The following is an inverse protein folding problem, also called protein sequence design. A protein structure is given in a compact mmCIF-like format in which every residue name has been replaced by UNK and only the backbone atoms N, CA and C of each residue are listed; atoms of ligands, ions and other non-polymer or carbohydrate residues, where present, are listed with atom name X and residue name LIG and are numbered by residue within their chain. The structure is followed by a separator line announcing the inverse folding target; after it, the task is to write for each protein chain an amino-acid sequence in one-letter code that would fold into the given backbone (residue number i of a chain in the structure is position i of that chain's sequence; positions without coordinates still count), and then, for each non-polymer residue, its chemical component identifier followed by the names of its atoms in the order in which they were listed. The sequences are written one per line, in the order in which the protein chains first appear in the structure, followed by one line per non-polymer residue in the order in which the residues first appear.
data_IF_826243599813
#
_entry.id   IF_826243599813
#
_cell.length_a   1.000
_cell.length_b   1.000
_cell.length_c   1.000
_cell.angle_alpha   90.00
_cell.angle_beta   90.00
_cell.angle_gamma   90.00
#
_symmetry.space_group_name_H-M   'P 1'
#
loop_
_entity.id
_entity.type
_entity.pdbx_description
1 polymer ?
#
# COMPACT_ATOMS: atom_id res chain seq x y z
N UNK A 1 -17.55 3.68 -7.13
CA UNK A 1 -15.84 4.15 -6.43
C UNK A 1 -15.61 4.90 -5.65
N UNK A 2 -16.39 6.64 -5.80
CA UNK A 2 -16.29 7.24 -4.94
C UNK A 2 -16.25 7.36 -3.45
N UNK A 3 -17.52 6.55 -3.03
CA UNK A 3 -17.56 5.67 -1.27
C UNK A 3 -16.85 5.03 -0.84
N UNK A 4 -16.13 4.51 -1.55
CA UNK A 4 -14.99 3.58 -0.55
C UNK A 4 -13.45 4.39 -0.79
N UNK A 5 -13.19 5.15 -1.84
CA UNK A 5 -12.20 6.03 -1.28
C UNK A 5 -12.73 7.03 -0.13
N UNK A 6 -13.65 7.63 -0.14
CA UNK A 6 -13.98 8.85 0.88
C UNK A 6 -14.16 7.88 2.53
N UNK A 7 -14.44 6.69 2.58
CA UNK A 7 -14.27 6.11 3.70
C UNK A 7 -12.93 5.70 4.18
N UNK A 8 -11.81 5.77 3.31
CA UNK A 8 -10.05 5.36 3.38
C UNK A 8 -9.77 6.65 3.95
N UNK A 9 -10.10 7.52 3.47
CA UNK A 9 -9.56 8.81 3.94
C UNK A 9 -9.67 9.50 5.38
N UNK A 10 -11.37 9.08 5.63
CA UNK A 10 -11.81 8.85 7.19
C UNK A 10 -10.80 8.13 8.28
N UNK A 11 -10.34 6.81 7.71
CA UNK A 11 -9.52 5.91 8.50
C UNK A 11 -8.40 6.46 9.12
N UNK A 12 -7.97 7.16 7.56
CA UNK A 12 -6.31 8.27 8.07
C UNK A 12 -6.44 8.92 8.79
N UNK A 13 -7.46 9.65 9.39
CA UNK A 13 -7.60 11.07 10.34
C UNK A 13 -7.95 11.06 11.59
N UNK A 14 -8.11 9.82 12.12
CA UNK A 14 -7.85 9.04 13.48
C UNK A 14 -6.93 8.86 13.77
N UNK A 15 -5.84 8.44 12.88
CA UNK A 15 -4.58 8.02 13.92
C UNK A 15 -3.98 8.67 14.81
N UNK A 16 -3.69 10.30 14.54
CA UNK A 16 -3.00 11.50 15.22
C UNK A 16 -3.08 11.46 16.77
N UNK A 17 -4.02 10.25 17.81
CA UNK A 17 -4.57 10.29 18.97
C UNK A 17 -4.28 9.10 19.65
N UNK A 18 -2.80 8.88 20.19
CA UNK A 18 -2.07 8.01 20.98
C UNK A 18 -1.64 8.66 22.00
N UNK A 19 -1.92 9.78 22.58
CA UNK A 19 -1.02 10.29 23.37
C UNK A 19 -2.29 10.88 24.62
N UNK A 20 -3.23 10.40 25.32
CA UNK A 20 -3.44 10.69 26.62
C UNK A 20 -3.25 9.09 27.10
N UNK A 21 -2.62 9.18 28.06
CA UNK A 21 -1.92 8.63 29.99
C UNK A 21 -3.24 8.99 30.21
N UNK A 22 -4.12 8.21 30.02
CA UNK A 22 -5.77 8.25 30.61
C UNK A 22 -5.19 7.70 32.21
N UNK A 23 -4.82 8.55 33.48
CA UNK A 23 -5.19 8.97 34.70
C UNK A 23 -6.43 8.37 35.15
N UNK A 24 -6.96 7.43 34.87
CA UNK A 24 -8.22 6.70 35.05
C UNK A 24 -8.55 6.92 36.83
N UNK A 25 -9.26 7.69 37.16
CA UNK A 25 -10.07 8.43 38.34
C UNK A 25 -10.63 6.79 38.67
N UNK A 26 -10.68 6.84 40.20
CA UNK A 26 -11.37 6.10 40.52
C UNK A 26 -13.10 5.97 40.31
N UNK A 27 -13.69 5.06 39.47
CA UNK A 27 -15.12 5.28 39.44
C UNK A 27 -15.64 4.67 40.58
N UNK A 28 -16.23 5.35 41.37
CA UNK A 28 -16.75 4.20 42.54
C UNK A 28 -18.43 4.01 42.11
N UNK A 29 -18.92 2.91 41.74
CA UNK A 29 -19.82 3.00 41.14
C UNK A 29 -21.07 2.92 42.51
N UNK A 30 -22.11 3.23 41.86
CA UNK A 30 -23.63 3.60 43.65
C UNK A 30 -23.43 2.47 44.24
N UNK A 31 -22.90 1.31 43.97
CA UNK A 31 -23.39 0.08 44.28
C UNK A 31 -23.10 0.11 45.60
N UNK A 32 -21.95 0.73 46.18
CA UNK A 32 -21.37 1.00 47.10
C UNK A 32 -22.58 1.73 48.63
N UNK A 33 -23.50 2.04 48.01
CA UNK A 33 -24.62 2.61 48.80
C UNK A 33 -25.60 0.98 49.94
N UNK A 34 -25.47 0.08 48.97
CA UNK A 34 -26.54 -0.66 50.11
C UNK A 34 -25.97 -1.82 51.02
N UNK A 35 -25.87 -0.52 52.18
CA UNK A 35 -25.60 -1.15 53.78
C UNK A 35 -26.42 -1.80 54.05
N UNK A 36 -26.63 -3.14 54.18
CA UNK A 36 -25.93 -4.23 55.66
C UNK A 36 -26.06 -5.63 54.58
N UNK A 37 -25.29 -7.13 55.42
CA UNK A 37 -25.95 -7.86 56.05
C UNK A 37 -24.51 -8.77 56.89
N UNK A 38 -23.63 -8.18 57.10
CA UNK A 38 -21.67 -8.85 57.51
C UNK A 38 -21.17 -7.24 58.06
N UNK A 39 -20.61 -8.32 59.03
CA UNK A 39 -19.35 -7.70 59.77
C UNK A 39 -18.24 -7.04 59.25
N UNK A 40 -18.17 -7.82 57.37
CA UNK A 40 -16.96 -7.25 56.45
C UNK A 40 -17.46 -7.32 55.37
N UNK A 41 -19.00 -6.83 55.39
CA UNK A 41 -19.53 -6.07 53.95
C UNK A 41 -18.84 -4.65 53.59
N UNK A 42 -18.30 -4.27 54.05
CA UNK A 42 -17.55 -2.53 53.51
C UNK A 42 -15.75 -3.37 52.99
N UNK A 43 -15.26 -4.50 53.36
CA UNK A 43 -14.22 -5.14 53.16
C UNK A 43 -14.51 -5.30 51.67
N UNK A 44 -15.81 -6.44 51.78
CA UNK A 44 -16.28 -7.38 50.79
C UNK A 44 -16.39 -6.27 49.34
N UNK A 45 -17.14 -5.12 49.91
CA UNK A 45 -16.91 -3.67 48.55
C UNK A 45 -15.83 -3.02 47.92
N UNK A 46 -15.07 -3.06 49.16
CA UNK A 46 -13.71 -2.79 48.85
C UNK A 46 -13.07 -3.67 47.70
N UNK A 47 -12.77 -5.15 48.37
CA UNK A 47 -12.34 -6.06 47.55
C UNK A 47 -12.97 -6.04 46.27
N UNK A 48 -14.52 -5.81 46.17
CA UNK A 48 -15.21 -6.23 44.62
C UNK A 48 -14.82 -5.14 43.32
N UNK A 49 -14.69 -3.69 44.02
CA UNK A 49 -14.69 -2.97 43.17
C UNK A 49 -13.21 -2.70 42.53
N UNK A 50 -11.80 -3.45 43.24
CA UNK A 50 -10.91 -3.34 42.88
C UNK A 50 -10.69 -4.64 42.20
N UNK A 51 -11.70 -5.50 42.19
CA UNK A 51 -11.70 -7.14 41.37
C UNK A 51 -11.90 -6.03 40.09
N UNK A 52 -13.17 -5.50 39.97
CA UNK A 52 -13.75 -5.20 38.40
C UNK A 52 -12.61 -4.15 37.89
N UNK A 53 -11.82 -3.26 38.60
CA UNK A 53 -10.69 -2.80 37.92
C UNK A 53 -9.82 -3.39 37.02
N UNK A 54 -8.96 -4.41 38.03
CA UNK A 54 -8.10 -5.10 37.44
C UNK A 54 -8.90 -5.87 36.14
N UNK A 55 -9.88 -6.42 36.03
CA UNK A 55 -10.68 -7.35 34.79
C UNK A 55 -10.95 -5.99 33.63
N UNK A 56 -11.57 -4.95 33.88
CA UNK A 56 -11.39 -4.00 33.39
C UNK A 56 -10.17 -3.65 32.31
N UNK A 57 -9.07 -3.48 32.82
CA UNK A 57 -7.84 -3.66 32.39
C UNK A 57 -7.03 -4.62 31.84
N UNK A 58 -7.25 -5.80 32.35
CA UNK A 58 -7.27 -6.98 31.42
C UNK A 58 -8.04 -7.12 29.68
N UNK A 59 -9.13 -6.51 30.35
CA UNK A 59 -9.94 -6.44 29.20
C UNK A 59 -9.83 -4.72 28.29
N UNK A 60 -9.34 -4.00 28.34
CA UNK A 60 -8.80 -2.88 27.72
C UNK A 60 -7.64 -3.25 26.77
N UNK A 61 -6.92 -3.92 27.91
CA UNK A 61 -5.09 -4.55 27.02
C UNK A 61 -5.59 -5.40 26.06
N UNK A 62 -6.34 -6.74 26.19
CA UNK A 62 -7.00 -7.15 25.48
C UNK A 62 -7.60 -6.65 23.95
N UNK A 63 -8.36 -6.07 24.16
CA UNK A 63 -9.13 -4.95 23.01
C UNK A 63 -8.14 -4.41 22.07
N UNK A 64 -7.10 -3.58 22.73
CA UNK A 64 -5.82 -2.95 22.51
C UNK A 64 -4.88 -3.64 21.47
N UNK A 65 -4.97 -4.97 21.59
CA UNK A 65 -4.42 -6.21 20.87
C UNK A 65 -5.30 -6.89 19.44
N UNK A 66 -6.35 -6.89 19.78
CA UNK A 66 -7.27 -6.87 18.49
C UNK A 66 -7.58 -6.13 17.89
N UNK A 67 -7.48 -4.70 18.23
CA UNK A 67 -7.92 -3.38 17.08
C UNK A 67 -6.15 -2.88 16.20
N UNK A 68 -5.04 -3.40 17.01
CA UNK A 68 -4.24 -3.52 16.41
C UNK A 68 -3.63 -4.47 15.51
N UNK A 69 -4.49 -6.02 15.72
CA UNK A 69 -4.03 -6.86 14.83
C UNK A 69 -5.04 -6.42 13.31
N UNK A 70 -6.36 -6.23 13.79
CA UNK A 70 -7.35 -5.91 12.78
C UNK A 70 -7.20 -4.87 12.10
N UNK A 71 -5.91 -3.48 12.69
CA UNK A 71 -5.74 -2.41 12.00
C UNK A 71 -4.70 -2.75 10.94
N UNK A 72 -3.70 -3.89 11.30
CA UNK A 72 -2.44 -4.16 10.56
C UNK A 72 -3.12 -4.71 8.89
N UNK A 73 -3.93 -5.37 9.15
CA UNK A 73 -4.63 -6.68 8.72
C UNK A 73 -5.54 -5.29 7.73
N UNK A 74 -5.96 -4.96 7.93
CA UNK A 74 -6.78 -3.56 7.14
C UNK A 74 -6.15 -3.12 6.15
N UNK A 75 -4.97 -2.47 7.08
CA UNK A 75 -3.79 -1.65 5.86
C UNK A 75 -2.96 -2.46 4.90
N UNK A 76 -3.09 -3.52 5.42
CA UNK A 76 -2.54 -5.05 4.24
C UNK A 76 -3.31 -5.00 3.24
N UNK A 77 -4.98 -4.79 3.84
CA UNK A 77 -5.80 -5.27 2.44
C UNK A 77 -6.02 -4.36 1.37
N UNK A 78 -5.65 -3.38 1.80
CA UNK A 78 -5.49 -1.96 0.93
C UNK A 78 -4.42 -2.00 0.07
N UNK A 79 -3.29 -2.97 0.40
CA UNK A 79 -2.44 -3.30 -0.64
C UNK A 79 -2.61 -4.50 -1.96
N UNK A 80 -3.35 -4.94 -1.19
CA UNK A 80 -4.30 -6.30 -2.22
C UNK A 80 -5.15 -5.72 -3.25
N UNK A 81 -6.15 -4.69 -2.66
CA UNK A 81 -7.03 -4.50 -4.12
C UNK A 81 -6.78 -3.80 -5.13
N UNK A 82 -5.52 -3.74 -5.52
CA UNK A 82 -4.23 -2.94 -6.15
C UNK A 82 -3.98 -4.18 -7.11
N UNK A 83 -3.79 -5.53 -6.57
CA UNK A 83 -3.94 -6.31 -7.50
C UNK A 83 -4.72 -6.13 -8.88
N UNK A 84 -5.93 -6.28 -8.71
CA UNK A 84 -7.45 -5.43 -9.14
C UNK A 84 -7.04 -4.83 -10.62
N UNK A 85 -6.19 -3.66 -10.07
CA UNK A 85 -6.22 -2.68 -10.53
C UNK A 85 -4.91 -2.84 -12.42
N UNK A 86 -4.05 -3.64 -11.38
CA UNK A 86 -2.64 -4.11 -11.91
C UNK A 86 -3.58 -5.76 -13.38
N UNK A 87 -4.38 -6.22 -12.85
CA UNK A 87 -5.09 -7.18 -13.87
C UNK A 87 -6.20 -6.33 -15.03
N UNK A 88 -6.67 -5.45 -14.31
CA UNK A 88 -7.49 -4.94 -15.20
C UNK A 88 -7.24 -4.34 -15.79
N UNK A 89 -6.26 -3.66 -16.07
CA UNK A 89 -5.06 -2.43 -17.14
C UNK A 89 -4.25 -3.85 -18.09
N UNK A 90 -3.82 -4.85 -17.65
CA UNK A 90 -3.12 -5.68 -18.33
C UNK A 90 -4.60 -6.29 -19.31
N UNK A 91 -5.73 -6.43 -18.97
CA UNK A 91 -6.39 -6.76 -19.87
C UNK A 91 -7.13 -5.71 -20.60
N UNK A 92 -7.26 -4.64 -19.89
CA UNK A 92 -7.82 -3.36 -21.23
C UNK A 92 -6.76 -3.40 -22.00
N UNK A 93 -5.48 -3.71 -21.53
CA UNK A 93 -4.35 -3.41 -23.12
C UNK A 93 -4.39 -4.67 -24.31
N UNK A 94 -4.49 -6.05 -23.61
CA UNK A 94 -4.96 -7.12 -24.43
C UNK A 94 -5.66 -6.93 -25.15
N UNK A 95 -7.12 -6.51 -24.44
CA UNK A 95 -8.46 -6.08 -25.20
C UNK A 95 -8.23 -5.22 -26.19
N UNK A 96 -6.75 -4.26 -26.66
CA UNK A 96 -6.58 -3.19 -27.38
C UNK A 96 -5.66 -3.69 -28.45
N UNK A 97 -5.04 -4.80 -27.85
CA UNK A 97 -4.54 -5.34 -28.92
C UNK A 97 -4.77 -6.34 -29.86
N UNK A 98 -5.87 -6.83 -29.32
CA UNK A 98 -6.59 -8.23 -30.22
C UNK A 98 -7.20 -7.76 -31.51
N UNK A 99 -8.17 -6.65 -31.58
CA UNK A 99 -8.23 -6.22 -32.76
C UNK A 99 -7.59 -5.64 -34.07
N UNK A 100 -6.02 -5.22 -33.24
CA UNK A 100 -4.86 -4.34 -33.83
C UNK A 100 -4.34 -5.65 -34.50
N UNK A 101 -4.07 -6.86 -34.09
CA UNK A 101 -3.91 -8.27 -34.93
C UNK A 101 -4.73 -8.46 -36.05
N UNK A 102 -6.19 -8.48 -35.84
CA UNK A 102 -6.91 -8.49 -36.96
C UNK A 102 -6.84 -7.99 -37.94
N UNK A 103 -6.17 -6.36 -38.14
CA UNK A 103 -6.35 -5.72 -39.36
C UNK A 103 -5.32 -5.45 -40.79
N UNK A 104 -4.38 -6.24 -40.72
CA UNK A 104 -3.50 -6.46 -41.62
C UNK A 104 -1.86 -7.13 -40.84
N UNK A 105 -1.20 -7.46 -41.55
CA UNK A 105 -0.16 -8.57 -41.29
C UNK A 105 0.89 -7.80 -41.07
N UNK A 106 1.19 -6.25 -41.11
CA UNK A 106 1.89 -5.43 -40.57
C UNK A 106 1.47 -5.36 -38.92
N UNK A 107 0.53 -4.98 -38.87
CA UNK A 107 -0.39 -4.46 -37.42
C UNK A 107 0.10 -6.29 -36.45
N UNK A 108 -0.30 -6.91 -37.23
CA UNK A 108 -0.42 -8.56 -36.41
C UNK A 108 1.43 -8.42 -36.20
N UNK A 109 2.32 -8.43 -36.96
CA UNK A 109 3.86 -8.47 -36.84
C UNK A 109 4.37 -7.27 -35.88
N UNK A 110 3.95 -6.20 -35.92
CA UNK A 110 4.26 -5.26 -34.72
C UNK A 110 4.02 -5.38 -33.22
N UNK A 111 2.81 -6.16 -33.19
CA UNK A 111 2.03 -6.79 -31.65
C UNK A 111 2.58 -7.76 -31.27
N UNK A 112 2.88 -8.68 -32.18
CA UNK A 112 4.01 -10.19 -32.01
C UNK A 112 5.52 -9.63 -31.48
N UNK A 113 5.96 -8.67 -32.11
CA UNK A 113 7.31 -8.54 -32.08
C UNK A 113 7.56 -7.56 -30.47
N UNK A 114 6.53 -6.92 -30.22
CA UNK A 114 6.71 -6.86 -28.86
C UNK A 114 5.88 -6.92 -27.59
N UNK A 115 4.91 -8.16 -27.65
CA UNK A 115 4.08 -8.61 -26.67
C UNK A 115 4.74 -9.19 -26.03
N UNK A 116 6.04 -9.87 -25.82
CA UNK A 116 6.75 -10.49 -24.53
C UNK A 116 7.11 -9.37 -23.80
N UNK A 117 7.26 -8.14 -24.14
CA UNK A 117 7.87 -7.29 -23.12
C UNK A 117 6.99 -6.56 -22.52
N UNK A 118 5.78 -7.34 -22.33
CA UNK A 118 4.35 -6.99 -21.53
C UNK A 118 4.71 -8.00 -20.52
N UNK A 119 4.98 -7.61 -19.00
CA UNK A 119 4.89 -8.68 -17.89
C UNK A 119 3.50 -9.21 -17.82
N UNK A 120 3.60 -11.13 -17.92
CA UNK A 120 2.44 -11.79 -17.40
C UNK A 120 1.66 -11.54 -16.14
N UNK A 121 0.53 -10.83 -16.25
CA UNK A 121 -0.52 -10.91 -15.21
C UNK A 121 -0.18 -11.70 -13.81
N UNK A 122 -0.31 -13.02 -14.29
CA UNK A 122 0.03 -14.08 -13.53
C UNK A 122 1.61 -14.01 -12.55
N UNK A 123 2.61 -13.78 -13.01
CA UNK A 123 3.63 -13.07 -12.67
C UNK A 123 3.80 -11.98 -11.91
N UNK A 124 3.63 -10.79 -12.10
CA UNK A 124 3.02 -10.23 -11.24
C UNK A 124 2.18 -10.39 -10.00
N UNK A 125 1.18 -11.15 -10.60
CA UNK A 125 0.38 -11.33 -8.64
C UNK A 125 0.86 -12.44 -7.83
N UNK A 126 1.47 -13.17 -8.56
CA UNK A 126 2.52 -14.11 -7.51
C UNK A 126 3.40 -13.22 -6.60
N UNK A 127 4.71 -12.40 -7.22
CA UNK A 127 5.25 -11.41 -6.80
C UNK A 127 4.04 -10.76 -5.50
N UNK A 128 3.47 -10.40 -6.10
CA UNK A 128 2.44 -9.01 -4.92
C UNK A 128 1.98 -10.32 -4.09
N UNK A 129 1.45 -11.76 -3.46
CA UNK A 129 1.01 -12.64 -3.01
C UNK A 129 2.27 -12.46 -2.08
N UNK A 130 3.11 -13.03 -2.46
CA UNK A 130 4.47 -13.22 -1.83
C UNK A 130 4.85 -12.12 -0.94
N UNK A 131 5.24 -11.24 -1.46
CA UNK A 131 5.43 -9.92 -0.37
C UNK A 131 3.84 -9.60 0.57
N UNK A 132 3.05 -9.82 0.68
CA UNK A 132 1.69 -9.45 1.36
C UNK A 132 1.59 -10.84 2.99
N UNK A 133 2.14 -11.97 1.79
CA UNK A 133 2.47 -13.16 3.10
C UNK A 133 3.77 -13.11 3.79
N UNK A 134 4.33 -12.55 3.53
CA UNK A 134 6.04 -12.19 4.32
C UNK A 134 5.18 -10.44 5.40
N UNK A 135 4.38 -9.84 4.93
CA UNK A 135 4.02 -8.46 5.88
C UNK A 135 3.18 -9.53 7.04
N UNK A 136 2.02 -10.12 6.14
CA UNK A 136 1.10 -10.82 7.29
C UNK A 136 1.81 -11.61 8.43
N UNK A 137 2.68 -12.75 7.40
CA UNK A 137 3.47 -13.86 8.86
C UNK A 137 4.17 -12.62 9.81
N UNK A 138 5.19 -11.56 9.61
CA UNK A 138 5.36 -10.74 10.39
C UNK A 138 4.80 -10.09 11.98
N UNK A 139 2.96 -10.28 11.62
CA UNK A 139 2.35 -9.76 12.62
C UNK A 139 2.65 -10.63 13.50
N UNK A 140 2.53 -11.82 14.05
CA UNK A 140 2.73 -12.91 15.21
C UNK A 140 3.81 -12.68 15.41
N UNK A 141 5.35 -11.96 14.86
CA UNK A 141 5.81 -11.40 15.99
C UNK A 141 6.03 -10.40 16.83
N UNK A 142 5.43 -9.86 16.22
CA UNK A 142 4.84 -8.31 16.48
C UNK A 142 4.13 -8.34 17.75
N UNK A 143 3.13 -9.15 17.97
CA UNK A 143 2.10 -9.37 19.22
C UNK A 143 2.40 -10.46 20.25
N UNK A 144 3.39 -10.79 19.94
CA UNK A 144 3.97 -12.68 20.92
C UNK A 144 4.26 -11.41 22.54
N UNK A 145 4.65 -10.58 22.79
CA UNK A 145 5.85 -10.47 23.37
C UNK A 145 4.40 -9.46 24.26
N UNK A 146 3.20 -8.58 23.65
CA UNK A 146 2.30 -7.63 24.04
C UNK A 146 1.40 -8.83 24.97
N UNK A 147 1.55 -10.46 23.95
CA UNK A 147 0.25 -10.88 24.01
C UNK A 147 1.24 -11.96 25.79
N UNK A 148 2.49 -12.23 25.61
CA UNK A 148 3.02 -12.84 27.01
C UNK A 148 2.66 -12.16 28.15
N UNK A 149 2.47 -10.50 28.32
CA UNK A 149 2.51 -9.75 29.00
C UNK A 149 1.24 -9.81 29.53
N UNK A 150 0.29 -9.61 28.61
CA UNK A 150 -1.25 -9.82 29.29
C UNK A 150 -1.30 -11.25 29.71
N UNK A 151 -1.07 -12.43 29.19
CA UNK A 151 -0.96 -14.24 29.90
C UNK A 151 -0.32 -13.72 31.69
N UNK A 152 0.63 -13.38 31.55
CA UNK A 152 1.41 -13.31 32.67
C UNK A 152 0.09 -12.47 34.02
N UNK A 153 0.00 -11.59 33.19
CA UNK A 153 -0.64 -10.34 34.13
C UNK A 153 -2.55 -11.49 34.38
N UNK A 154 -3.13 -12.22 33.30
CA UNK A 154 -4.17 -12.93 34.12
C UNK A 154 -3.55 -14.44 34.76
N UNK A 155 -2.84 -14.54 34.42
CA UNK A 155 -1.98 -15.42 35.52
C UNK A 155 -1.28 -14.48 37.08
N UNK A 156 -1.49 -13.78 37.15
CA UNK A 156 -0.67 -13.33 38.20
C UNK A 156 -2.11 -12.75 38.76
N UNK A 157 -3.44 -12.01 38.37
CA UNK A 157 -4.66 -11.87 38.73
C UNK A 157 -5.21 -12.88 39.56
N UNK A 158 -4.88 -14.48 38.84
CA UNK A 158 -5.84 -15.60 39.37
C UNK A 158 -4.96 -15.92 40.76
N UNK A 159 -3.46 -16.09 40.47
CA UNK A 159 -2.50 -16.76 41.22
C UNK A 159 -2.41 -15.88 42.97
N UNK A 160 -2.59 -14.47 42.26
CA UNK A 160 -2.30 -13.69 43.48
C UNK A 160 -3.35 -13.05 44.44
N UNK A 161 -4.32 -12.39 42.91
CA UNK A 161 -5.22 -11.56 43.84
C UNK A 161 -6.51 -12.76 44.19
N UNK A 162 -7.10 -13.40 43.70
CA UNK A 162 -8.13 -14.20 43.46
C UNK A 162 -7.58 -15.10 44.95
N UNK A 163 -6.81 -15.70 44.87
CA UNK A 163 -6.11 -16.84 45.67
C UNK A 163 -5.87 -16.12 47.16
N UNK A 164 -5.19 -15.15 47.10
CA UNK A 164 -4.35 -14.19 48.10
C UNK A 164 -6.20 -13.61 48.83
N UNK A 165 -6.68 -13.18 48.11
CA UNK A 165 -8.30 -12.94 48.77
C UNK A 165 -9.15 -13.58 49.61
N UNK A 166 -9.35 -14.68 48.82
CA UNK A 166 -9.57 -16.49 49.39
C UNK A 166 -8.87 -17.03 50.60
N UNK A 167 -7.65 -16.80 50.88
CA UNK A 167 -6.71 -16.93 51.91
C UNK A 167 -7.18 -15.98 53.13
N UNK A 168 -7.13 -14.88 52.71
CA UNK A 168 -7.49 -13.54 53.67
C UNK A 168 -8.94 -13.99 54.63
N UNK A 169 -9.28 -14.30 53.63
CA UNK A 169 -11.32 -14.58 54.05
C UNK A 169 -11.10 -15.42 55.11
N UNK A 170 -10.13 -16.30 54.27
CA UNK A 170 -10.75 -17.80 55.50
C UNK A 170 -9.76 -17.31 56.46
N UNK A 171 -9.04 -16.93 57.23
CA UNK A 171 -8.11 -16.80 57.80
C UNK A 171 -8.56 -15.62 58.69
N UNK A 172 -9.12 -14.39 58.50
CA UNK A 172 -9.91 -13.44 59.23
C UNK A 172 -11.58 -13.09 59.38
N UNK A 173 -12.12 -13.95 58.68
CA UNK A 173 -13.31 -13.84 57.96
C UNK A 173 -14.33 -13.28 59.06
N UNK A 174 -13.83 -13.61 60.77
CA UNK A 174 -14.85 -13.02 61.94
C UNK A 174 -13.92 -11.60 62.24
N UNK A 175 -12.97 -11.02 62.03
CA UNK A 175 -12.44 -9.84 62.25
C UNK A 175 -11.78 -8.62 61.17
N UNK A 176 -12.85 -8.06 60.72
CA UNK A 176 -12.73 -6.95 59.97
C UNK A 176 -11.28 -5.85 59.66
N UNK A 177 -10.81 -5.37 60.87
CA UNK A 177 -9.97 -5.03 60.68
C UNK A 177 -8.29 -5.97 59.98
N UNK A 178 -8.30 -7.49 60.48
CA UNK A 178 -7.35 -7.92 59.95
C UNK A 178 -7.81 -8.66 58.87
N UNK A 179 -8.92 -8.88 58.36
CA UNK A 179 -9.55 -9.04 56.46
C UNK A 179 -9.10 -7.60 56.15
N UNK A 180 -9.39 -6.60 56.15
CA UNK A 180 -8.62 -5.51 55.69
C UNK A 180 -7.91 -5.27 55.26
N UNK A 181 -7.15 -5.06 56.67
CA UNK A 181 -5.61 -4.86 56.16
C UNK A 181 -5.09 -6.13 55.43
N UNK A 182 -5.15 -7.65 55.69
CA UNK A 182 -4.84 -8.82 54.56
C UNK A 182 -5.18 -8.60 52.84
N UNK A 183 -6.64 -7.79 52.78
CA UNK A 183 -7.16 -7.79 51.65
C UNK A 183 -6.40 -6.64 51.06
N UNK A 184 -6.11 -5.33 51.79
CA UNK A 184 -5.10 -4.10 51.51
C UNK A 184 -3.79 -4.73 51.01
N UNK A 185 -3.17 -5.25 51.43
CA UNK A 185 -1.91 -5.45 51.12
C UNK A 185 -1.97 -6.49 49.76
N UNK A 186 -2.21 -7.25 49.54
CA UNK A 186 -2.84 -8.40 48.16
C UNK A 186 -3.27 -7.31 47.09
N UNK A 187 -3.83 -6.48 47.49
CA UNK A 187 -4.60 -4.86 46.32
C UNK A 187 -3.63 -4.69 46.24
N UNK A 188 -2.69 -4.27 47.31
CA UNK A 188 -1.48 -3.06 46.87
C UNK A 188 0.05 -4.08 46.12
N UNK A 189 0.41 -5.17 46.08
CA UNK A 189 1.04 -5.99 45.68
C UNK A 189 0.24 -6.22 44.22
N UNK A 190 -0.84 -6.33 43.69
CA UNK A 190 -1.70 -6.88 42.52
C UNK A 190 -1.60 -5.62 41.81
N UNK A 191 -1.92 -4.31 42.51
CA UNK A 191 -1.60 -3.04 41.77
C UNK A 191 -0.67 -2.80 41.38
N UNK A 192 0.31 -2.70 42.03
CA UNK A 192 2.02 -3.09 41.79
C UNK A 192 2.57 -3.14 40.20
N UNK A 193 1.83 -4.52 40.48
CA UNK A 193 2.62 -5.80 39.42
C UNK A 193 1.60 -4.96 38.51
N UNK A 194 0.21 -4.63 38.22
CA UNK A 194 -0.18 -4.33 37.09
C UNK A 194 0.17 -2.86 36.08
N UNK A 195 0.44 -1.93 37.26
CA UNK A 195 1.27 -0.66 37.33
C UNK A 195 2.30 -1.04 35.66
N UNK A 196 3.44 -2.22 36.63
CA UNK A 196 4.58 -2.02 35.58
C UNK A 196 4.46 -3.15 34.62
N UNK A 197 3.49 -3.88 34.99
CA UNK A 197 3.47 -4.80 33.66
C UNK A 197 2.41 -3.92 32.36
N UNK A 198 1.48 -2.93 32.60
CA UNK A 198 1.15 -2.13 31.81
C UNK A 198 1.82 -1.32 31.10
N UNK A 199 2.80 -0.67 31.83
CA UNK A 199 3.81 0.50 31.19
C UNK A 199 4.47 -0.63 30.28
N UNK A 200 5.17 -2.31 30.54
CA UNK A 200 5.68 -3.03 29.83
C UNK A 200 4.92 -3.29 28.63
N UNK A 201 3.61 -3.94 28.75
CA UNK A 201 3.04 -3.66 27.48
C UNK A 201 2.72 -2.42 26.56
N UNK A 202 2.41 -1.26 26.89
CA UNK A 202 2.70 0.13 26.37
C UNK A 202 3.93 0.33 25.24
N UNK A 203 4.62 -0.13 26.10
CA UNK A 203 6.63 0.01 25.55
C UNK A 203 6.23 -1.01 24.38
N UNK A 204 5.79 -2.28 24.46
CA UNK A 204 6.11 -3.60 23.73
C UNK A 204 5.12 -3.07 22.45
N UNK A 205 3.81 -2.70 22.41
CA UNK A 205 2.80 -2.36 21.82
C UNK A 205 3.67 -1.28 20.82
N UNK A 206 3.74 0.07 21.60
CA UNK A 206 4.33 1.22 20.69
C UNK A 206 5.32 0.29 19.60
N UNK A 207 6.68 -0.75 20.47
CA UNK A 207 7.32 -1.07 19.57
C UNK A 207 7.13 -1.71 18.45
N UNK A 208 5.57 -2.61 18.87
CA UNK A 208 5.37 -3.64 17.65
C UNK A 208 4.75 -2.43 16.71
N UNK A 209 3.84 -1.06 16.85
CA UNK A 209 3.30 -0.33 15.99
C UNK A 209 4.59 -0.05 15.02
N UNK A 210 5.75 0.50 15.46
CA UNK A 210 6.86 1.05 14.72
C UNK A 210 7.41 -0.65 14.24
N UNK A 211 7.38 -1.39 13.97
CA UNK A 211 7.91 -2.51 12.77
C UNK A 211 6.67 -3.02 12.21
N UNK A 212 5.56 -2.50 12.77
CA UNK A 212 4.20 -3.05 11.74
C UNK A 212 4.38 -1.42 10.32
N UNK A 213 4.99 -0.34 10.84
CA UNK A 213 4.86 0.60 9.86
C UNK A 213 6.36 -0.11 9.32
N UNK A 214 7.68 -0.32 9.54
CA UNK A 214 8.47 -0.77 8.52
C UNK A 214 7.99 -1.41 7.42
N UNK A 215 7.26 -2.75 8.44
CA UNK A 215 6.61 -4.03 7.51
C UNK A 215 5.83 -3.28 6.38
N UNK A 216 4.49 -2.77 6.77
CA UNK A 216 3.99 -2.13 5.89
C UNK A 216 4.60 -1.18 4.70
N UNK A 217 5.87 -0.31 5.21
CA UNK A 217 6.43 0.36 4.20
C UNK A 217 7.19 -1.05 3.27
N UNK A 218 7.97 -1.15 3.60
CA UNK A 218 8.36 -2.50 3.06
C UNK A 218 7.64 -3.08 2.06
N UNK A 219 6.24 -3.48 2.45
CA UNK A 219 5.39 -4.55 1.61
C UNK A 219 4.99 -3.34 0.67
N UNK A 220 4.86 -2.85 1.04
CA UNK A 220 4.42 -0.82 -0.05
C UNK A 220 5.42 -0.97 -1.18
N UNK A 221 6.99 -0.29 -0.90
CA UNK A 221 7.86 0.19 -1.75
C UNK A 221 8.02 -1.04 -2.86
N UNK A 222 7.71 -2.53 -2.44
CA UNK A 222 7.89 -3.53 -2.88
C UNK A 222 6.64 -4.05 -4.61
N UNK A 223 5.22 -3.29 -3.63
CA UNK A 223 4.27 -3.65 -4.53
C UNK A 223 4.61 -2.43 -5.25
N UNK A 224 4.81 -1.07 -4.98
CA UNK A 224 4.96 -0.09 -6.00
C UNK A 224 5.97 -0.04 -7.15
N UNK A 225 7.04 -0.83 -6.68
CA UNK A 225 8.14 -1.32 -7.69
C UNK A 225 7.43 -1.89 -8.16
N UNK A 226 7.26 -3.05 -8.06
CA UNK A 226 5.92 -3.73 -9.76
C UNK A 226 5.38 -3.73 -10.23
N UNK A 227 4.68 -2.60 -9.86
CA UNK A 227 3.21 -2.02 -10.53
C UNK A 227 4.13 -1.07 -11.16
N UNK A 228 5.00 0.41 -11.50
CA UNK A 228 5.69 1.24 -11.73
C UNK A 228 5.87 0.27 -13.05
N UNK A 229 7.16 -0.87 -12.68
CA UNK A 229 7.78 -1.44 -13.62
C UNK A 229 6.49 -1.89 -14.35
N UNK A 230 5.66 -2.48 -14.09
CA UNK A 230 4.47 -3.08 -15.15
C UNK A 230 3.89 -2.15 -15.85
N UNK A 231 3.30 -0.91 -15.52
CA UNK A 231 2.68 0.51 -16.01
C UNK A 231 3.88 0.90 -17.85
N UNK A 232 5.14 1.00 -17.01
CA UNK A 232 6.17 1.37 -17.62
C UNK A 232 6.28 0.67 -18.87
N UNK A 233 6.25 -0.65 -18.41
CA UNK A 233 6.45 -1.75 -20.02
C UNK A 233 5.33 -2.08 -20.74
N UNK A 234 3.72 -1.87 -20.20
CA UNK A 234 2.96 -1.32 -20.93
C UNK A 234 2.79 -0.50 -21.81
N UNK A 235 3.49 0.77 -21.14
CA UNK A 235 3.27 2.23 -21.88
C UNK A 235 4.63 2.00 -22.95
N UNK A 236 5.38 1.64 -22.64
CA UNK A 236 6.94 1.26 -23.90
C UNK A 236 6.33 0.27 -24.96
N UNK A 237 5.66 -0.84 -24.50
CA UNK A 237 5.10 -2.00 -25.27
C UNK A 237 4.54 -1.07 -26.56
N UNK A 238 3.19 -0.02 -25.71
CA UNK A 238 2.18 0.10 -26.59
C UNK A 238 2.85 1.28 -27.99
N UNK A 239 3.92 2.21 -27.23
CA UNK A 239 4.54 2.95 -27.87
C UNK A 239 5.25 2.00 -28.94
N UNK A 240 6.10 0.90 -29.11
CA UNK A 240 6.68 0.46 -29.45
C UNK A 240 6.02 -0.49 -30.61
N UNK A 241 4.77 -0.82 -30.54
CA UNK A 241 3.71 -1.06 -31.13
C UNK A 241 3.19 -0.21 -32.16
N UNK A 242 3.12 1.72 -31.99
CA UNK A 242 2.69 2.54 -32.40
C UNK A 242 3.56 3.28 -33.49
N UNK A 243 4.77 2.50 -33.14
CA UNK A 243 5.47 3.48 -33.31
C UNK A 243 6.21 2.30 -35.16
N UNK A 244 5.75 1.06 -34.50
CA UNK A 244 5.92 0.22 -35.50
C UNK A 244 5.12 0.04 -36.49
N UNK A 245 4.08 0.43 -36.20
CA UNK A 245 2.49 0.80 -37.28
C UNK A 245 3.06 1.72 -37.90
N UNK A 246 3.09 3.30 -37.91
CA UNK A 246 3.92 3.98 -38.18
C UNK A 246 4.77 4.48 -39.29
N UNK A 247 5.89 2.39 -39.13
CA UNK A 247 6.62 2.44 -40.05
C UNK A 247 8.27 3.07 -39.93
N UNK A 248 8.49 3.68 -38.44
CA UNK A 248 9.68 3.96 -37.79
C UNK A 248 10.23 2.90 -37.55
N UNK A 249 9.97 1.78 -37.42
CA UNK A 249 10.96 -0.05 -37.27
C UNK A 249 11.43 -0.15 -38.22
N UNK A 250 10.99 0.36 -39.47
CA UNK A 250 11.34 -0.72 -40.56
C UNK A 250 12.34 0.10 -41.63
N UNK A 251 12.93 1.55 -40.90
CA UNK A 251 13.87 2.76 -41.51
C UNK A 251 14.84 1.67 -41.13
N UNK A 252 15.84 1.37 -42.20
CA UNK A 252 17.28 0.80 -41.93
C UNK A 252 18.16 2.14 -41.64
N UNK A 253 19.35 2.13 -41.00
CA UNK A 253 19.56 3.85 -41.50
C UNK A 253 20.40 3.30 -42.43
N UNK A 254 20.52 4.67 -43.17
CA UNK A 254 21.53 5.26 -44.21
C UNK A 254 23.05 4.89 -43.48
N UNK A 255 23.82 4.47 -44.14
CA UNK A 255 25.36 4.11 -44.04
C UNK A 255 25.97 5.92 -43.03
N UNK A 256 25.48 6.94 -43.35
CA UNK A 256 26.09 8.13 -43.22
C UNK A 256 24.79 9.14 -42.18
N UNK A 257 23.76 8.32 -41.37
CA UNK A 257 22.94 8.72 -40.78
C UNK A 257 23.02 8.81 -39.10
N UNK A 258 22.87 10.17 -38.15
CA UNK A 258 23.28 9.96 -37.13
C UNK A 258 21.86 9.17 -36.64
N UNK A 259 21.83 8.20 -35.81
CA UNK A 259 20.54 7.30 -34.68
C UNK A 259 19.29 7.70 -34.18
N UNK A 260 20.20 9.51 -33.72
CA UNK A 260 19.60 9.93 -33.01
C UNK A 260 17.92 11.03 -33.86
N UNK A 261 17.92 11.14 -34.92
CA UNK A 261 17.32 11.76 -35.83
C UNK A 261 16.82 10.90 -36.60
N UNK A 262 16.37 9.55 -36.20
CA UNK A 262 15.44 8.74 -37.67
C UNK A 262 14.50 8.95 -36.95
N UNK A 263 13.99 9.18 -35.98
CA UNK A 263 12.78 9.26 -35.26
C UNK A 263 11.76 10.08 -35.63
N UNK A 264 10.37 9.49 -36.96
CA UNK A 264 9.53 9.63 -37.76
C UNK A 264 9.83 10.07 -39.08
N UNK A 265 10.39 9.65 -39.79
CA UNK A 265 10.39 9.55 -41.26
C UNK A 265 9.78 8.01 -41.82
N UNK A 266 9.56 8.37 -42.82
CA UNK A 266 8.34 7.43 -43.98
C UNK A 266 9.67 6.39 -44.70
N UNK A 267 9.27 5.36 -45.16
CA UNK A 267 9.83 4.49 -45.59
C UNK A 267 9.82 4.54 -47.04
N UNK A 268 9.51 5.36 -47.78
CA UNK A 268 9.58 5.89 -49.19
C UNK A 268 10.10 7.18 -48.62
N UNK A 269 10.88 8.14 -49.41
CA UNK A 269 11.46 9.34 -49.44
C UNK A 269 11.51 9.73 -50.89
N UNK A 270 11.29 11.21 -51.03
CA UNK A 270 12.03 11.63 -52.44
C UNK A 270 12.47 13.16 -51.98
N UNK A 271 13.28 13.91 -52.70
CA UNK A 271 13.99 14.64 -52.76
C UNK A 271 13.40 15.53 -53.93
N UNK A 272 13.08 16.43 -53.74
CA UNK A 272 12.39 17.60 -55.06
C UNK A 272 13.63 18.48 -54.66
N UNK A 273 14.29 18.91 -55.71
CA UNK A 273 15.08 19.99 -56.34
C UNK A 273 14.37 21.11 -57.11
N UNK A 274 13.84 22.43 -56.17
CA UNK A 274 13.25 23.36 -56.78
C UNK A 274 14.04 24.48 -58.19
N UNK A 275 15.81 23.60 -58.46
CA UNK A 275 16.41 24.19 -58.78
C UNK A 275 16.00 23.45 -60.48
N UNK A 276 15.80 21.94 -60.66
CA UNK A 276 15.77 21.26 -61.29
C UNK A 276 14.68 21.27 -62.36
N UNK A 277 13.53 22.02 -61.89
CA UNK A 277 12.45 22.34 -62.34
C UNK A 277 12.23 23.65 -63.33
N UNK A 278 11.79 23.57 -64.34
CA UNK A 278 11.64 24.64 -65.08
C UNK A 278 10.53 25.88 -64.60
N UNK A 279 10.56 26.84 -63.59
CA UNK A 279 9.52 27.15 -62.67
C UNK A 279 9.38 28.45 -63.65
N UNK A 280 9.79 28.77 -64.46
CA UNK A 280 8.97 29.56 -65.86
C UNK A 280 8.55 29.31 -66.82
N UNK A 281 7.78 28.16 -66.94
CA UNK A 281 6.27 27.65 -67.43
C UNK A 281 5.08 27.68 -66.54
N UNK A 282 4.12 27.61 -67.18
CA UNK A 282 2.99 27.58 -66.41
C UNK A 282 2.45 26.06 -65.97
N UNK A 283 2.87 25.23 -65.78
CA UNK A 283 2.44 24.10 -65.76
C UNK A 283 3.82 23.38 -65.25
N UNK A 284 4.14 22.93 -64.14
CA UNK A 284 5.09 21.75 -63.20
C UNK A 284 4.72 20.56 -63.60
N UNK A 285 5.98 19.78 -63.78
CA UNK A 285 5.72 18.32 -63.48
C UNK A 285 5.77 17.67 -62.57
N UNK A 286 4.29 16.27 -62.17
CA UNK A 286 4.25 15.92 -61.43
C UNK A 286 4.76 15.01 -60.50
N UNK A 287 5.26 15.43 -59.36
CA UNK A 287 6.42 14.20 -58.60
C UNK A 287 5.41 13.45 -58.50
N UNK A 288 4.24 13.33 -58.19
CA UNK A 288 3.49 11.99 -57.94
C UNK A 288 3.24 10.89 -58.98
N UNK A 289 3.64 11.15 -60.04
CA UNK A 289 3.74 10.36 -61.21
C UNK A 289 4.37 9.11 -60.78
N UNK A 290 3.84 8.01 -60.11
CA UNK A 290 4.18 6.58 -60.64
C UNK A 290 4.20 6.10 -59.27
N UNK A 291 3.47 6.69 -57.97
CA UNK A 291 3.47 6.43 -56.90
C UNK A 291 2.16 5.14 -56.88
N UNK A 292 2.09 4.27 -56.63
CA UNK A 292 1.41 3.09 -56.60
C UNK A 292 0.27 3.26 -55.72
N UNK A 293 -1.44 2.51 -55.26
CA UNK A 293 -1.84 2.81 -54.23
C UNK A 293 -1.49 1.39 -52.77
N UNK A 294 -0.22 1.38 -53.24
CA UNK A 294 0.54 0.31 -51.59
C UNK A 294 1.39 1.29 -51.19
N UNK A 295 1.88 2.46 -51.48
CA UNK A 295 2.99 3.06 -50.65
C UNK A 295 2.13 3.88 -49.73
N UNK A 296 2.59 3.08 -48.32
CA UNK A 296 2.05 3.41 -47.23
C UNK A 296 2.33 4.95 -46.62
N UNK A 297 3.49 5.57 -47.09
CA UNK A 297 3.68 7.09 -46.63
C UNK A 297 5.01 7.39 -47.23
N UNK A 298 5.21 8.09 -47.78
CA UNK A 298 5.92 9.04 -48.76
C UNK A 298 5.94 10.85 -48.02
N UNK A 299 7.45 10.58 -47.95
CA UNK A 299 8.33 11.99 -47.31
C UNK A 299 8.34 12.57 -48.42
N UNK A 300 8.38 13.62 -48.73
CA UNK A 300 8.97 14.80 -49.66
C UNK A 300 9.55 16.19 -49.11
N UNK A 301 11.38 15.85 -49.26
CA UNK A 301 12.35 16.98 -49.20
C UNK A 301 12.54 18.25 -50.09
N UNK A 302 11.89 18.79 -49.84
CA UNK A 302 12.16 20.10 -50.78
C UNK A 302 13.31 20.91 -50.66
N UNK A 303 14.30 20.58 -51.59
CA UNK A 303 15.66 21.04 -51.55
C UNK A 303 15.81 22.38 -52.34
N UNK A 304 16.31 23.84 -52.02
CA UNK A 304 16.53 24.87 -51.95
C UNK A 304 18.08 25.25 -51.91
N UNK A 305 18.70 25.43 -52.97
CA UNK A 305 20.08 26.11 -52.62
C UNK A 305 19.68 27.78 -52.15
N UNK A 306 20.20 27.68 -50.78
CA UNK A 306 20.31 29.20 -50.28
C UNK A 306 19.18 30.00 -49.99
N UNK A 307 19.04 29.72 -48.52
CA UNK A 307 18.33 30.67 -47.12
C UNK A 307 19.49 30.61 -46.26
N UNK A 308 20.70 29.89 -46.59
CA UNK A 308 22.12 30.85 -45.91
C UNK A 308 22.57 31.44 -46.32
N UNK A 309 22.99 32.83 -45.23
CA UNK A 309 23.80 34.03 -45.93
C UNK A 309 23.17 35.01 -46.38
N UNK A 310 21.88 35.93 -45.48
CA UNK A 310 22.48 37.40 -45.88
C UNK A 310 20.95 37.91 -44.68
N UNK A 311 21.13 37.48 -43.76
CA UNK A 311 20.53 38.48 -42.22
C UNK A 311 21.47 38.95 -41.41
N UNK A 312 22.64 39.83 -42.10
CA UNK A 312 23.33 40.66 -40.68
C UNK A 312 22.36 41.39 -39.86
N UNK A 313 21.97 41.16 -38.85
CA UNK A 313 21.67 41.88 -37.59
C UNK A 313 22.76 43.02 -38.15
N UNK A 314 22.08 44.17 -38.26
CA UNK A 314 22.60 45.25 -37.92
C UNK A 314 21.39 46.02 -37.11
N UNK A 315 22.40 46.26 -35.95
CA UNK A 315 21.83 47.54 -34.75
C UNK A 315 20.35 48.00 -35.11
#
# INVERSE_FOLDING_TARGET
MYNKVVKIIIAFATFFSFSNAAQKQVTIMPEAWYASQSATARVDNYILQHQRQFEQQLKDIDRQLEDFRSSYALRLSVIEAYDQIVADKLKEMENKFYPLEMLNEVNDFCVEKYRDKIPIAHSVKSNLKESMRKASSALSAMVKNPEDTLKNMRNHFVAQFTNGIKECKRKFEKIEAKYHSCASGVIKATDTYFITNLNNFLNQMNSAACMANTKFDDAFDYYSTQIYATFTAIGEAAGFISNCMAGHDVCSPCNDENLSAVKGRCPYHMAWHLEDDDLSGETIFNPFKGINKTTPCLQINFITNDFVNNVELNK
#
